data_IF_165837502634
#
_entry.id   IF_165837502634
#
_cell.length_a   1.000
_cell.length_b   1.000
_cell.length_c   1.000
_cell.angle_alpha   90.00
_cell.angle_beta   90.00
_cell.angle_gamma   90.00
#
_symmetry.space_group_name_H-M   'P 1'
#
loop_
_entity.id
_entity.type
_entity.pdbx_description
1 polymer ?
#
# COMPACT_ATOMS: atom_id res chain seq x y z
N UNK A 1 21.44 -51.71 -16.43
CA UNK A 1 22.79 -51.77 -16.60
C UNK A 1 23.23 -50.73 -17.40
N UNK A 2 23.99 -49.54 -16.97
CA UNK A 2 25.91 -50.37 -16.28
C UNK A 2 25.92 -49.00 -15.97
N UNK A 3 26.77 -49.35 -14.79
CA UNK A 3 27.56 -48.26 -14.17
C UNK A 3 28.95 -48.04 -14.97
N UNK A 4 29.40 -46.52 -15.07
CA UNK A 4 31.01 -46.25 -15.03
C UNK A 4 31.29 -45.18 -14.72
N UNK A 5 31.91 -45.26 -13.43
CA UNK A 5 32.34 -44.23 -13.18
C UNK A 5 33.76 -44.59 -13.56
N UNK A 6 34.36 -43.27 -13.89
CA UNK A 6 35.33 -42.42 -13.76
C UNK A 6 36.17 -41.02 -13.15
N UNK A 7 36.85 -41.32 -12.12
CA UNK A 7 37.56 -40.31 -11.13
C UNK A 7 38.87 -40.49 -12.05
N UNK A 8 39.07 -38.80 -12.25
CA UNK A 8 40.71 -38.58 -11.78
C UNK A 8 40.75 -36.89 -12.47
N UNK A 9 40.75 -35.94 -11.48
CA UNK A 9 41.34 -34.96 -11.69
C UNK A 9 42.24 -34.48 -12.86
N UNK A 10 41.53 -32.21 -12.88
CA UNK A 10 42.52 -32.12 -13.71
C UNK A 10 41.78 -30.64 -13.19
N UNK A 11 42.63 -30.23 -12.09
CA UNK A 11 42.54 -29.09 -11.55
C UNK A 11 43.32 -28.04 -12.34
N UNK A 12 42.53 -26.91 -13.24
CA UNK A 12 42.45 -25.73 -13.85
C UNK A 12 41.87 -24.58 -12.95
N UNK A 13 42.66 -23.96 -12.26
CA UNK A 13 43.03 -22.70 -11.70
C UNK A 13 43.10 -21.22 -12.92
N UNK A 14 41.87 -20.82 -13.12
CA UNK A 14 42.16 -19.62 -14.18
C UNK A 14 40.73 -18.85 -13.74
N UNK A 15 41.27 -17.28 -13.37
CA UNK A 15 40.63 -16.64 -12.58
C UNK A 15 39.33 -15.96 -13.72
N UNK A 16 38.22 -15.51 -13.14
CA UNK A 16 37.24 -14.83 -13.80
C UNK A 16 35.84 -15.46 -14.42
N UNK A 17 34.52 -14.81 -13.35
CA UNK A 17 33.23 -14.90 -13.73
C UNK A 17 32.42 -15.49 -13.33
N UNK A 18 31.58 -14.26 -12.41
CA UNK A 18 30.50 -14.48 -11.97
C UNK A 18 30.21 -15.72 -10.91
N UNK A 19 30.57 -15.49 -9.31
CA UNK A 19 29.37 -16.72 -8.16
C UNK A 19 28.73 -15.89 -8.11
N UNK A 20 27.51 -16.91 -8.63
CA UNK A 20 25.91 -16.57 -8.27
C UNK A 20 25.46 -17.64 -7.11
N UNK A 21 26.05 -17.29 -5.94
CA UNK A 21 25.90 -17.97 -4.76
C UNK A 21 25.68 -17.25 -3.56
N UNK A 22 24.97 -15.98 -4.00
CA UNK A 22 24.52 -15.28 -2.17
C UNK A 22 23.35 -15.72 -2.19
N UNK A 23 23.04 -16.53 -1.61
CA UNK A 23 21.94 -16.79 -0.17
C UNK A 23 22.46 -15.45 0.68
N UNK A 24 21.74 -14.54 1.14
CA UNK A 24 21.63 -13.41 1.85
C UNK A 24 20.47 -12.98 1.68
N UNK A 25 20.08 -12.55 3.26
CA UNK A 25 18.79 -12.01 3.54
C UNK A 25 18.99 -10.61 2.99
N UNK A 26 17.14 -10.52 2.32
CA UNK A 26 17.44 -9.48 1.21
C UNK A 26 17.66 -8.02 2.92
N UNK A 27 18.63 -7.58 2.95
CA UNK A 27 18.36 -6.22 3.75
C UNK A 27 17.72 -5.24 3.23
N UNK A 28 16.95 -4.65 4.13
CA UNK A 28 15.52 -3.62 4.16
C UNK A 28 15.82 -2.59 2.93
N UNK A 29 15.16 -1.98 2.65
CA UNK A 29 15.10 -1.12 1.03
C UNK A 29 15.40 0.51 2.57
N UNK A 30 16.85 0.56 2.78
CA UNK A 30 16.54 2.04 3.10
C UNK A 30 15.95 2.95 2.45
N UNK A 31 15.81 4.33 3.29
CA UNK A 31 14.63 5.24 2.82
C UNK A 31 14.87 6.09 1.95
N UNK A 32 14.11 5.76 0.83
CA UNK A 32 14.26 6.96 -0.48
C UNK A 32 13.40 8.27 -0.43
N UNK A 33 13.86 9.49 0.84
CA UNK A 33 13.92 10.93 0.40
C UNK A 33 13.69 11.17 -0.71
N UNK A 34 12.47 11.39 -1.68
CA UNK A 34 12.46 12.37 -2.11
C UNK A 34 11.06 13.32 -2.08
N UNK A 35 11.62 14.38 -1.35
CA UNK A 35 10.42 15.15 -1.29
C UNK A 35 10.00 15.82 -2.46
N UNK A 36 8.90 15.30 -2.93
CA UNK A 36 7.99 15.73 -4.19
C UNK A 36 6.66 15.97 -3.59
N UNK A 37 6.12 16.93 -3.80
CA UNK A 37 4.70 17.55 -3.45
C UNK A 37 3.84 16.31 -3.20
N UNK A 38 3.21 16.22 -2.10
CA UNK A 38 1.74 15.96 -1.78
C UNK A 38 1.61 14.66 -1.98
N UNK A 39 3.05 13.61 -2.21
CA UNK A 39 2.39 11.81 -2.04
C UNK A 39 1.73 11.42 -0.97
N UNK A 40 0.06 11.26 -0.35
CA UNK A 40 -0.12 10.76 0.46
C UNK A 40 0.46 9.48 1.02
N UNK A 41 1.53 9.73 1.87
CA UNK A 41 2.59 8.74 2.18
C UNK A 41 1.33 7.55 3.37
N UNK A 42 1.59 6.40 3.50
CA UNK A 42 0.75 5.18 3.90
C UNK A 42 1.01 5.39 5.41
N UNK A 43 2.14 6.06 5.86
CA UNK A 43 2.64 5.91 6.85
C UNK A 43 2.01 7.11 7.75
N UNK A 44 1.78 8.48 6.91
CA UNK A 44 1.23 9.63 7.75
C UNK A 44 -0.06 9.29 7.58
N UNK A 45 -0.60 8.45 6.51
CA UNK A 45 -2.23 8.39 7.07
C UNK A 45 -2.54 7.43 8.28
N UNK A 46 -1.32 6.34 8.10
CA UNK A 46 -1.69 5.38 9.24
C UNK A 46 -1.51 6.08 10.27
N UNK A 47 -0.64 7.13 10.78
CA UNK A 47 -0.38 8.26 11.85
C UNK A 47 -1.66 9.12 12.05
N UNK A 48 -1.84 9.60 10.99
CA UNK A 48 -3.17 10.11 11.10
C UNK A 48 -4.42 9.77 12.18
N UNK A 49 -4.34 8.03 11.40
CA UNK A 49 -5.70 7.60 11.85
C UNK A 49 -5.61 6.72 13.58
N UNK A 50 -3.99 6.56 13.34
CA UNK A 50 -3.72 6.35 14.53
C UNK A 50 -4.49 7.16 15.56
N UNK A 51 -3.84 8.60 15.85
CA UNK A 51 -4.51 9.86 16.26
C UNK A 51 -5.66 10.18 16.64
N UNK A 52 -6.17 9.99 15.09
CA UNK A 52 -8.23 10.01 14.95
C UNK A 52 -8.67 8.86 15.75
N UNK A 53 -8.39 7.38 15.40
CA UNK A 53 -9.10 6.53 16.31
C UNK A 53 -8.85 6.04 17.80
N UNK A 54 -7.37 6.48 17.98
CA UNK A 54 -6.66 5.85 19.05
C UNK A 54 -6.20 4.13 19.18
N UNK A 55 -5.32 4.13 17.93
CA UNK A 55 -4.72 3.21 17.45
C UNK A 55 -4.12 2.51 18.43
N UNK A 56 -3.81 1.68 18.41
CA UNK A 56 -2.41 0.79 19.12
C UNK A 56 -0.98 0.66 18.11
N UNK A 57 0.01 0.64 18.80
CA UNK A 57 1.03 0.37 18.02
C UNK A 57 0.99 -0.51 17.01
N UNK A 58 0.57 -1.88 17.30
CA UNK A 58 0.10 -3.20 16.59
C UNK A 58 -0.83 -3.05 15.99
N UNK A 59 -1.84 -1.89 16.05
CA UNK A 59 -3.16 -1.56 15.15
C UNK A 59 -2.32 -0.94 13.94
N UNK A 60 -1.66 0.35 14.37
CA UNK A 60 -1.04 1.17 13.06
C UNK A 60 -0.34 0.52 12.33
N UNK A 61 0.70 -0.64 13.09
CA UNK A 61 1.81 -1.20 11.91
C UNK A 61 1.05 -2.20 11.08
N UNK A 62 0.14 -2.49 11.63
CA UNK A 62 -1.51 -3.58 10.42
C UNK A 62 -1.66 -2.78 9.55
N UNK A 63 -2.12 -1.55 9.74
CA UNK A 63 -2.98 -0.55 8.84
C UNK A 63 -2.07 -0.05 7.40
N UNK A 64 -0.30 0.01 8.23
CA UNK A 64 0.09 0.85 6.88
C UNK A 64 0.19 -0.32 5.61
N UNK A 65 0.61 -1.82 5.81
CA UNK A 65 0.41 -2.59 3.94
C UNK A 65 -0.85 -2.25 3.78
N UNK A 66 -2.03 -2.32 4.51
CA UNK A 66 -3.48 -2.20 3.86
C UNK A 66 -3.60 -0.74 3.00
N UNK A 67 -2.60 -0.08 4.18
CA UNK A 67 -2.77 1.65 2.95
C UNK A 67 -1.72 1.97 1.81
N UNK A 68 -0.83 1.29 1.80
CA UNK A 68 0.48 0.85 0.77
C UNK A 68 -0.34 0.13 -0.20
N UNK A 69 -1.09 -0.56 -0.36
CA UNK A 69 -1.53 -1.71 -1.11
C UNK A 69 -3.03 -0.99 -1.46
N UNK A 70 -3.83 -0.17 -1.18
CA UNK A 70 -4.73 0.65 -1.34
C UNK A 70 -4.00 2.06 -2.03
N UNK A 71 -2.97 2.23 -2.13
CA UNK A 71 -2.39 3.46 -2.88
C UNK A 71 -2.12 3.16 -4.07
N UNK A 72 -1.32 2.00 -3.87
CA UNK A 72 -0.46 0.93 -5.55
C UNK A 72 -2.27 0.94 -6.07
N UNK A 73 -2.89 0.18 -6.11
CA UNK A 73 -3.73 0.20 -6.42
C UNK A 73 -4.81 1.40 -7.26
N UNK A 74 -4.35 2.91 -6.42
CA UNK A 74 -5.29 3.60 -6.78
C UNK A 74 -4.51 4.14 -7.64
N UNK A 75 -3.60 4.00 -7.85
CA UNK A 75 -2.18 4.91 -8.84
C UNK A 75 -2.45 4.34 -9.86
N UNK A 76 -1.87 2.84 -9.82
CA UNK A 76 -2.36 2.09 -11.01
C UNK A 76 -3.69 2.10 -11.76
N UNK A 77 -4.30 2.25 -10.83
CA UNK A 77 -5.89 2.98 -12.06
C UNK A 77 -6.11 4.11 -12.56
N UNK A 78 -5.08 4.90 -12.01
CA UNK A 78 -5.14 6.28 -12.58
C UNK A 78 -4.23 6.43 -13.62
N UNK A 79 -3.78 5.49 -13.81
CA UNK A 79 -2.23 5.05 -14.73
C UNK A 79 -2.45 4.65 -15.95
N UNK A 80 -4.11 3.79 -15.50
CA UNK A 80 -4.81 3.23 -16.65
C UNK A 80 -5.33 3.73 -17.80
N UNK A 81 -5.28 3.96 -18.45
CA UNK A 81 -5.08 4.65 -20.58
C UNK A 81 -6.71 3.92 -20.63
N UNK A 82 -6.71 3.27 -20.82
CA UNK A 82 -7.70 1.97 -21.32
C UNK A 82 -9.34 1.82 -20.59
N UNK A 83 -9.55 2.65 -19.69
CA UNK A 83 -10.78 2.63 -18.90
C UNK A 83 -11.16 4.36 -18.81
N UNK A 84 -12.26 4.36 -18.96
CA UNK A 84 -13.37 5.74 -18.94
C UNK A 84 -12.72 6.12 -17.33
N UNK A 85 -12.89 7.14 -17.66
CA UNK A 85 -13.41 7.73 -16.07
C UNK A 85 -14.16 6.99 -15.68
N UNK A 86 -15.42 7.00 -16.14
CA UNK A 86 -16.40 6.71 -14.77
C UNK A 86 -16.55 4.83 -14.33
N UNK A 87 -15.27 4.36 -15.60
CA UNK A 87 -15.11 3.07 -15.21
C UNK A 87 -14.33 3.01 -13.96
N UNK A 88 -12.94 4.11 -14.04
CA UNK A 88 -12.01 4.36 -12.75
C UNK A 88 -12.86 4.80 -11.46
N UNK A 89 -13.75 5.66 -11.40
CA UNK A 89 -14.56 6.26 -10.88
C UNK A 89 -14.96 4.44 -9.75
N UNK A 90 -15.82 3.72 -10.53
CA UNK A 90 -16.46 2.58 -10.32
C UNK A 90 -15.20 2.07 -9.56
N UNK A 91 -14.19 1.31 -9.95
CA UNK A 91 -12.94 0.61 -9.62
C UNK A 91 -12.36 1.27 -8.14
N UNK A 92 -12.32 2.78 -8.28
CA UNK A 92 -11.99 3.32 -7.21
C UNK A 92 -13.13 3.75 -5.82
N UNK A 93 -14.29 3.68 -5.76
CA UNK A 93 -15.15 3.01 -5.17
C UNK A 93 -14.95 1.44 -4.59
N UNK A 94 -14.82 0.88 -5.90
CA UNK A 94 -14.45 -0.77 -4.88
C UNK A 94 -12.90 -0.76 -4.19
N UNK A 95 -11.87 -0.07 -4.84
CA UNK A 95 -10.75 0.05 -3.64
C UNK A 95 -10.88 0.28 -2.43
N UNK A 96 -12.03 1.40 -2.50
CA UNK A 96 -12.46 2.09 -1.19
C UNK A 96 -13.18 1.57 -0.37
N UNK A 97 -13.66 0.88 -0.31
CA UNK A 97 -14.55 -0.64 0.02
C UNK A 97 -14.08 -1.71 0.54
N UNK A 98 -13.14 -2.07 -0.52
CA UNK A 98 -12.59 -3.42 0.30
C UNK A 98 -11.20 -2.66 1.20
N UNK A 99 -10.63 -1.85 0.78
CA UNK A 99 -9.43 -1.56 1.97
C UNK A 99 -10.50 -0.84 3.42
N UNK A 100 -11.39 -0.39 3.15
CA UNK A 100 -12.23 0.10 4.45
C UNK A 100 -12.53 -1.15 5.23
N UNK A 101 -12.99 -2.03 4.77
CA UNK A 101 -13.53 -3.51 5.08
C UNK A 101 -12.02 -4.06 5.65
N UNK A 102 -11.02 -3.82 5.15
CA UNK A 102 -9.92 -4.83 6.15
C UNK A 102 -9.70 -3.84 6.57
N UNK A 103 -9.82 -2.89 6.72
CA UNK A 103 -9.25 -1.85 7.84
C UNK A 103 -10.11 -1.97 9.48
N UNK A 104 -11.76 -1.85 9.38
CA UNK A 104 -12.10 -2.32 10.00
C UNK A 104 -12.05 -3.37 11.00
N UNK A 105 -11.59 -4.87 10.26
CA UNK A 105 -11.69 -6.13 10.65
C UNK A 105 -10.40 -5.84 12.05
N UNK A 106 -9.49 -5.17 11.32
CA UNK A 106 -8.26 -4.39 12.46
C UNK A 106 -8.58 -4.02 13.65
N UNK A 107 -10.24 -2.87 13.37
CA UNK A 107 -10.61 -2.13 14.69
C UNK A 107 -11.06 -2.72 15.46
N UNK A 108 -11.14 -1.95 16.96
CA UNK A 108 -12.32 -2.68 17.72
C UNK A 108 -13.66 -1.89 17.52
N UNK A 109 -15.18 -2.73 17.99
CA UNK A 109 -16.29 -1.55 17.43
C UNK A 109 -16.17 -0.32 18.02
N UNK A 110 -15.69 0.35 19.25
CA UNK A 110 -16.26 1.61 19.56
C UNK A 110 -14.94 2.37 18.37
N UNK A 111 -13.77 1.73 17.82
CA UNK A 111 -13.06 2.29 17.13
C UNK A 111 -14.06 2.81 15.47
N UNK A 112 -14.64 1.46 14.79
CA UNK A 112 -15.53 1.48 13.79
C UNK A 112 -16.34 2.39 13.95
N UNK A 113 -16.85 2.54 14.86
CA UNK A 113 -18.16 3.78 15.40
C UNK A 113 -17.76 5.03 14.72
N UNK A 114 -16.62 5.55 15.65
CA UNK A 114 -15.81 6.68 15.32
C UNK A 114 -15.52 6.85 14.47
N UNK A 115 -14.86 6.09 13.84
CA UNK A 115 -14.33 5.71 12.08
C UNK A 115 -15.99 6.28 10.96
N UNK A 116 -16.88 5.67 11.06
CA UNK A 116 -17.78 6.14 10.84
C UNK A 116 -18.75 7.29 10.93
N UNK A 117 -18.14 7.70 12.19
CA UNK A 117 -19.08 9.51 12.81
C UNK A 117 -18.08 9.89 11.62
N UNK A 118 -17.05 9.86 11.63
CA UNK A 118 -16.02 11.13 10.94
C UNK A 118 -15.91 11.04 9.37
N UNK A 119 -16.87 10.19 9.23
CA UNK A 119 -17.10 10.14 7.91
C UNK A 119 -18.21 11.12 7.38
N UNK A 120 -19.46 10.71 8.35
CA UNK A 120 -20.63 11.47 7.99
C UNK A 120 -20.76 13.05 8.54
N UNK A 121 -19.44 13.18 9.36
CA UNK A 121 -19.28 14.60 9.71
C UNK A 121 -19.00 15.48 7.93
N UNK A 122 -18.12 14.92 7.27
CA UNK A 122 -17.43 15.57 5.89
C UNK A 122 -18.72 15.36 4.99
N UNK A 123 -19.44 14.63 4.93
CA UNK A 123 -20.75 14.48 3.63
C UNK A 123 -21.34 15.76 4.44
N UNK A 124 -21.96 16.56 5.53
CA UNK A 124 -22.91 17.11 5.62
C UNK A 124 -22.56 18.36 5.55
N UNK A 125 -21.14 18.49 4.99
CA UNK A 125 -20.54 19.91 4.74
C UNK A 125 -20.73 20.43 3.43
N UNK A 126 -20.31 19.35 2.65
CA UNK A 126 -20.57 19.11 0.85
C UNK A 126 -21.95 19.22 0.49
N UNK A 127 -23.09 19.25 1.01
CA UNK A 127 -24.42 19.56 0.86
C UNK A 127 -24.87 21.08 0.89
N UNK A 128 -24.07 21.83 1.52
CA UNK A 128 -24.41 23.33 1.32
C UNK A 128 -24.59 23.86 -0.30
N UNK A 129 -25.81 24.01 -0.95
CA UNK A 129 -25.75 24.30 -2.44
C UNK A 129 -24.90 25.46 -2.33
N UNK A 130 -23.76 26.08 -3.26
CA UNK A 130 -23.64 27.34 -3.67
C UNK A 130 -24.47 27.62 -3.71
N UNK A 131 -24.95 28.79 -3.22
CA UNK A 131 -26.16 30.05 -3.63
C UNK A 131 -25.46 30.43 -4.37
N UNK A 132 -25.97 31.16 -5.77
CA UNK A 132 -25.70 32.15 -6.78
C UNK A 132 -25.71 33.60 -6.22
N UNK A 133 -24.59 34.16 -6.20
CA UNK A 133 -24.68 34.97 -5.92
C UNK A 133 -24.56 35.93 -7.17
N UNK A 134 -25.80 36.44 -7.20
CA UNK A 134 -25.47 37.20 -8.12
C UNK A 134 -25.35 38.83 -8.58
N UNK A 135 -25.25 39.01 -9.68
CA UNK A 135 -25.05 39.91 -10.47
C UNK A 135 -25.80 39.90 -12.07
#
# INVERSE_FOLDING_TARGET
MKRTLVLSTLAFALAGGAAFAQDAPAAPPAPAHKVGHGKHNPQNMAQHMKAALGLTDEQTAKLEPILAARQQKTEALKADTSLTEDQKRMQLKQISKDSRKEIEDILTPEQVQKMKSMKHGHDKQAEQPAEPSGL
#
